data_IF_996476152557
#
_entry.id   IF_996476152557
#
_cell.length_a   1.000
_cell.length_b   1.000
_cell.length_c   1.000
_cell.angle_alpha   90.00
_cell.angle_beta   90.00
_cell.angle_gamma   90.00
#
_symmetry.space_group_name_H-M   'P 1'
#
loop_
_entity.id
_entity.type
_entity.pdbx_description
1 polymer ?
#
# COMPACT_ATOMS: atom_id res chain seq x y z
N UNK A 1 14.37 19.15 1.11
CA UNK A 1 14.25 18.35 1.65
C UNK A 1 14.53 16.52 2.28
N UNK A 2 16.17 16.89 1.31
CA UNK A 2 16.94 16.04 2.05
C UNK A 2 17.64 15.91 4.09
N UNK A 3 17.44 17.47 4.55
CA UNK A 3 17.77 17.32 5.75
C UNK A 3 16.84 17.41 6.66
N UNK A 4 15.51 17.57 5.86
CA UNK A 4 14.40 16.97 6.80
C UNK A 4 14.25 15.59 7.35
N UNK A 5 14.85 14.53 6.32
CA UNK A 5 14.72 13.50 5.99
C UNK A 5 15.83 12.38 7.10
N UNK A 6 16.79 13.15 7.01
CA UNK A 6 18.02 12.86 7.81
C UNK A 6 17.85 13.17 9.17
N UNK A 7 17.01 14.84 9.62
CA UNK A 7 16.35 14.89 10.87
C UNK A 7 15.77 13.82 11.56
N UNK A 8 15.01 13.10 10.57
CA UNK A 8 14.06 12.27 11.38
C UNK A 8 15.00 10.83 11.33
N UNK A 9 15.79 11.22 10.95
CA UNK A 9 16.97 8.99 10.77
C UNK A 9 16.75 8.54 10.00
N UNK A 10 15.56 9.33 8.38
CA UNK A 10 16.08 8.12 7.04
C UNK A 10 17.41 8.46 6.89
N UNK A 11 17.75 7.37 5.97
CA UNK A 11 18.69 7.49 4.49
C UNK A 11 18.11 8.25 3.72
N UNK A 12 19.17 9.53 3.15
CA UNK A 12 19.24 10.35 1.66
C UNK A 12 18.69 9.25 1.10
N UNK A 13 17.59 9.51 0.18
CA UNK A 13 17.09 8.93 -1.32
C UNK A 13 18.33 8.81 -2.28
N UNK A 14 18.93 8.12 -2.57
CA UNK A 14 19.53 7.88 -3.88
C UNK A 14 19.38 7.61 -4.80
N UNK A 15 18.27 6.87 -5.20
CA UNK A 15 17.73 5.56 -6.18
C UNK A 15 16.74 6.80 -7.04
N UNK A 16 17.26 7.04 -7.98
CA UNK A 16 16.57 8.11 -9.31
C UNK A 16 16.01 7.49 -10.14
N UNK A 17 14.42 7.61 -10.31
CA UNK A 17 13.84 7.13 -11.23
C UNK A 17 13.21 7.82 -12.32
N UNK A 18 12.94 7.59 -13.26
CA UNK A 18 12.55 8.71 -14.71
C UNK A 18 10.78 8.50 -14.39
N UNK A 19 10.30 10.00 -14.21
CA UNK A 19 8.93 9.71 -14.30
C UNK A 19 8.23 9.24 -15.33
N UNK A 20 9.19 9.09 -16.56
CA UNK A 20 8.40 8.49 -17.73
C UNK A 20 8.21 6.92 -17.89
N UNK A 21 9.16 6.14 -16.96
CA UNK A 21 8.79 5.03 -16.33
C UNK A 21 7.65 4.92 -15.37
N UNK A 22 7.97 5.70 -14.43
CA UNK A 22 6.89 5.58 -13.20
C UNK A 22 5.48 6.22 -13.76
N UNK A 23 5.02 7.06 -14.55
CA UNK A 23 4.08 7.10 -15.42
C UNK A 23 2.99 6.20 -15.66
N UNK A 24 3.43 5.41 -16.73
CA UNK A 24 2.37 3.95 -16.88
C UNK A 24 2.26 3.32 -15.87
N UNK A 25 3.14 2.70 -14.81
CA UNK A 25 2.90 2.18 -13.64
C UNK A 25 1.76 2.65 -12.93
N UNK A 26 1.88 4.12 -12.74
CA UNK A 26 0.84 4.93 -12.22
C UNK A 26 -0.39 5.11 -12.84
N UNK A 27 -0.68 5.13 -14.18
CA UNK A 27 -1.93 4.53 -14.74
C UNK A 27 -2.16 3.30 -14.79
N UNK A 28 -1.73 2.17 -14.89
CA UNK A 28 -2.09 1.05 -14.32
C UNK A 28 -2.52 0.94 -12.65
N UNK A 29 -2.47 1.51 -11.94
CA UNK A 29 -2.39 1.67 -10.16
C UNK A 29 -3.71 2.66 -10.36
N UNK A 30 -3.85 3.39 -11.11
CA UNK A 30 -5.13 4.10 -11.15
C UNK A 30 -6.21 3.36 -12.16
N UNK A 31 -5.86 2.63 -13.16
CA UNK A 31 -6.88 1.56 -13.88
C UNK A 31 -7.71 0.66 -12.54
N UNK A 32 -6.31 -0.05 -12.11
CA UNK A 32 -6.77 -1.20 -10.95
C UNK A 32 -7.51 -0.10 -9.61
N UNK A 33 -7.44 0.66 -9.52
CA UNK A 33 -8.39 1.32 -8.55
C UNK A 33 -9.66 1.85 -8.58
N UNK A 34 -9.59 2.06 -9.92
CA UNK A 34 -10.77 2.33 -11.15
C UNK A 34 -11.55 1.42 -10.93
N UNK A 35 -11.33 0.48 -10.80
CA UNK A 35 -11.69 -0.69 -11.40
C UNK A 35 -12.27 -1.28 -10.06
N UNK A 36 -11.77 -1.66 -8.97
CA UNK A 36 -11.59 -2.29 -7.71
C UNK A 36 -12.40 -1.13 -6.46
N UNK A 37 -12.41 0.28 -6.58
CA UNK A 37 -12.32 1.25 -5.89
C UNK A 37 -13.64 1.28 -5.34
N UNK A 38 -15.20 0.68 -6.37
CA UNK A 38 -16.30 0.71 -5.67
C UNK A 38 -16.42 -0.66 -4.63
N UNK A 39 -15.87 -1.08 -4.58
CA UNK A 39 -15.37 -2.65 -3.44
C UNK A 39 -14.50 -1.73 -2.21
N UNK A 40 -13.94 -0.73 -2.08
CA UNK A 40 -14.06 0.27 -0.90
C UNK A 40 -12.19 0.04 -0.49
N UNK A 41 -11.43 0.11 -1.80
CA UNK A 41 -10.29 0.77 -1.98
C UNK A 41 -10.00 1.81 -1.45
N UNK A 42 -8.49 2.05 -0.57
CA UNK A 42 -8.36 3.37 -0.33
C UNK A 42 -7.76 3.78 -1.46
N UNK A 43 -7.55 4.92 -1.40
CA UNK A 43 -6.76 6.34 -2.47
C UNK A 43 -5.23 5.45 -2.90
N UNK A 44 -4.39 4.96 -3.67
CA UNK A 44 -3.06 4.92 -3.84
C UNK A 44 -2.60 6.02 -3.69
N UNK A 45 -1.54 5.71 -3.07
CA UNK A 45 -0.39 7.04 -2.81
C UNK A 45 0.36 6.98 -3.98
N UNK A 46 0.56 5.98 -5.17
CA UNK A 46 0.69 6.60 -6.29
C UNK A 46 -0.14 7.02 -7.81
N UNK A 47 -0.45 7.93 -7.92
CA UNK A 47 -1.75 8.18 -8.67
C UNK A 47 -0.41 9.15 -9.70
N UNK A 48 -1.23 8.85 -11.24
CA UNK A 48 -0.38 10.34 -12.16
C UNK A 48 -0.10 11.00 -11.46
N UNK A 49 -1.28 11.85 -11.31
CA UNK A 49 -0.91 13.62 -10.51
C UNK A 49 -0.16 13.44 -9.64
N UNK A 50 0.16 12.66 -9.29
CA UNK A 50 1.37 12.58 -7.59
C UNK A 50 2.79 12.77 -8.41
N UNK A 51 2.34 11.65 -9.76
CA UNK A 51 3.82 11.63 -9.91
C UNK A 51 4.64 12.64 -10.85
N UNK A 52 3.37 13.28 -11.30
CA UNK A 52 3.76 14.66 -12.18
C UNK A 52 4.28 15.82 -11.08
N UNK A 53 3.49 16.19 -9.91
CA UNK A 53 3.75 16.79 -9.30
C UNK A 53 4.97 16.76 -8.76
N UNK A 54 5.55 15.65 -8.36
CA UNK A 54 6.78 15.14 -7.58
C UNK A 54 7.94 15.29 -8.26
N UNK A 55 7.80 15.08 -9.87
CA UNK A 55 8.71 15.39 -10.96
C UNK A 55 8.94 16.52 -11.50
N UNK A 56 8.64 17.71 -10.87
CA UNK A 56 8.82 18.96 -11.53
C UNK A 56 9.48 19.60 -9.86
N UNK A 57 10.77 20.34 -10.08
CA UNK A 57 10.82 21.14 -9.01
C UNK A 57 10.59 22.70 -8.97
N UNK A 58 9.81 22.52 -7.86
CA UNK A 58 8.96 24.40 -7.76
C UNK A 58 9.88 24.86 -6.90
N UNK A 59 10.57 25.73 -7.28
CA UNK A 59 11.12 27.17 -6.41
C UNK A 59 10.13 28.13 -6.18
N UNK A 60 10.03 29.02 -5.40
CA UNK A 60 9.59 30.23 -5.17
C UNK A 60 10.14 31.53 -4.77
N UNK A 61 10.26 32.67 -5.78
CA UNK A 61 11.07 33.15 -5.08
C UNK A 61 9.95 34.67 -4.53
N UNK A 62 10.49 34.38 -3.16
CA UNK A 62 9.81 35.79 -1.86
C UNK A 62 10.35 36.99 -2.05
N UNK A 63 10.86 37.64 -3.38
CA UNK A 63 11.68 38.97 -3.69
C UNK A 63 10.50 40.10 -3.66
N UNK A 64 9.56 39.57 -4.68
CA UNK A 64 8.25 40.75 -4.51
C UNK A 64 7.33 40.60 -3.68
N UNK A 65 7.30 39.46 -2.31
CA UNK A 65 6.59 39.30 -0.96
C UNK A 65 7.22 40.78 -0.15
N UNK A 66 8.62 40.75 -0.08
CA UNK A 66 9.90 41.20 0.33
C UNK A 66 8.87 42.57 0.66
N UNK A 67 9.36 43.10 -1.00
CA UNK A 67 8.99 44.32 -1.47
C UNK A 67 7.93 44.86 -1.41
N UNK A 68 6.98 44.21 -1.47
CA UNK A 68 5.41 44.91 -1.45
C UNK A 68 4.50 44.66 -0.22
N UNK A 69 5.11 43.50 0.60
CA UNK A 69 4.40 43.43 1.70
C UNK A 69 5.23 43.29 2.85
N UNK A 70 6.21 43.48 2.60
CA UNK A 70 7.20 43.80 3.81
C UNK A 70 7.55 42.39 4.95
N UNK A 71 7.48 41.69 3.52
CA UNK A 71 7.72 40.42 4.26
C UNK A 71 9.35 39.29 4.98
N UNK A 72 9.16 39.43 6.14
CA UNK A 72 10.66 38.89 6.87
C UNK A 72 10.02 37.50 7.14
N UNK A 73 10.96 36.66 6.95
CA UNK A 73 10.97 35.26 7.81
C UNK A 73 10.57 35.36 9.13
N UNK A 74 9.88 35.16 10.30
CA UNK A 74 9.80 34.84 11.67
C UNK A 74 11.00 34.22 12.18
N UNK A 75 11.03 32.98 11.23
CA UNK A 75 12.42 32.24 11.92
C UNK A 75 13.00 31.84 10.85
N UNK A 76 14.55 31.66 11.07
CA UNK A 76 15.68 31.00 10.05
C UNK A 76 15.35 30.01 9.90
N UNK A 77 15.64 29.41 8.47
CA UNK A 77 15.47 28.19 7.64
C UNK A 77 15.75 26.83 8.43
N UNK A 78 16.92 26.89 9.20
CA UNK A 78 17.17 25.88 10.21
C UNK A 78 16.61 25.84 11.06
N UNK A 79 16.48 26.60 12.10
CA UNK A 79 15.17 26.52 13.02
C UNK A 79 14.15 26.11 13.04
N UNK A 80 13.47 26.41 11.37
CA UNK A 80 12.29 25.80 11.15
C UNK A 80 12.26 24.37 10.55
N UNK A 81 13.01 23.99 10.24
CA UNK A 81 13.54 21.91 9.53
C UNK A 81 13.59 21.78 11.12
N UNK A 82 14.12 22.28 12.29
CA UNK A 82 14.17 21.79 13.78
C UNK A 82 12.56 21.52 14.23
N UNK A 83 11.97 22.91 14.06
CA UNK A 83 10.87 22.64 15.06
C UNK A 83 10.00 21.76 14.15
N UNK A 84 10.02 21.71 12.67
CA UNK A 84 9.35 20.24 12.19
C UNK A 84 9.73 19.19 12.47
N UNK A 85 10.80 19.09 12.41
CA UNK A 85 11.12 17.27 13.01
C UNK A 85 10.86 17.58 14.19
N UNK A 86 10.56 18.05 14.77
CA UNK A 86 10.11 17.76 16.63
C UNK A 86 8.65 17.71 16.76
N UNK A 87 8.05 18.39 16.00
CA UNK A 87 6.30 18.41 15.81
C UNK A 87 6.17 16.64 14.91
N UNK A 88 7.02 16.50 13.85
CA UNK A 88 6.53 15.25 13.29
C UNK A 88 7.38 13.76 13.81
N UNK A 89 7.65 14.19 15.14
CA UNK A 89 9.12 12.95 16.35
C UNK A 89 8.40 11.89 16.13
N UNK A 90 6.83 11.35 16.18
CA UNK A 90 5.83 10.10 15.49
C UNK A 90 6.38 9.47 14.22
N UNK A 91 7.36 10.24 12.97
CA UNK A 91 7.53 9.75 11.90
C UNK A 91 9.25 9.11 11.97
N UNK A 92 9.94 8.86 12.87
CA UNK A 92 10.92 9.09 13.50
C UNK A 92 11.32 7.66 13.36
N UNK A 93 12.40 7.52 12.17
CA UNK A 93 12.96 5.90 11.92
C UNK A 93 12.65 4.87 13.49
N UNK A 94 13.18 5.50 14.61
CA UNK A 94 13.28 4.39 15.78
C UNK A 94 11.57 4.20 15.95
N UNK A 95 10.63 5.16 15.67
CA UNK A 95 9.33 4.42 16.13
C UNK A 95 8.86 3.47 14.96
N UNK A 96 9.12 3.47 13.80
CA UNK A 96 8.46 2.51 13.05
C UNK A 96 8.08 1.02 13.39
N UNK A 97 7.15 0.72 13.54
CA UNK A 97 6.36 -1.23 13.76
C UNK A 97 7.13 -1.40 12.88
N UNK A 98 7.77 -2.57 13.46
CA UNK A 98 8.57 -3.95 13.04
C UNK A 98 7.11 -4.97 11.96
N UNK A 99 6.17 -4.07 11.84
CA UNK A 99 4.90 -5.00 11.35
C UNK A 99 4.99 -5.47 10.12
N UNK A 100 5.27 -4.25 9.39
CA UNK A 100 4.90 -4.51 7.83
C UNK A 100 5.60 -5.56 6.88
N UNK A 101 6.79 -5.99 7.43
CA UNK A 101 7.51 -7.35 7.34
C UNK A 101 7.40 -8.76 7.59
N UNK A 102 6.71 -8.85 8.77
CA UNK A 102 5.88 -10.44 9.32
C UNK A 102 4.66 -10.33 8.49
N UNK A 103 4.01 -9.20 8.38
CA UNK A 103 2.44 -9.70 8.08
C UNK A 103 2.24 -9.96 6.03
N UNK A 104 3.50 -9.56 5.66
CA UNK A 104 4.04 -9.47 3.83
C UNK A 104 4.56 -11.60 4.33
N UNK A 105 5.15 -11.70 4.62
CA UNK A 105 6.04 -13.32 5.22
C UNK A 105 4.87 -14.21 5.26
N UNK A 106 3.62 -14.04 5.76
CA UNK A 106 2.80 -14.96 6.90
C UNK A 106 1.93 -15.32 5.73
N UNK A 107 1.49 -14.09 4.85
CA UNK A 107 0.27 -14.26 3.70
C UNK A 107 0.98 -15.03 2.51
N UNK A 108 2.52 -14.94 2.29
CA UNK A 108 2.75 -15.73 1.40
C UNK A 108 3.06 -17.50 1.88
N UNK A 109 3.39 -17.70 2.92
CA UNK A 109 3.22 -19.01 3.77
C UNK A 109 2.04 -19.28 3.66
N UNK A 110 0.89 -18.81 3.80
CA UNK A 110 -0.43 -19.21 3.58
C UNK A 110 -0.58 -20.14 2.34
N UNK A 111 -0.17 -18.83 1.38
CA UNK A 111 -0.53 -19.08 0.01
C UNK A 111 0.44 -20.02 -0.57
N UNK A 112 1.26 -20.71 -0.61
CA UNK A 112 2.28 -21.92 -0.88
C UNK A 112 1.42 -22.93 -0.51
N UNK A 113 0.87 -22.70 1.21
CA UNK A 113 0.49 -24.41 1.29
C UNK A 113 -0.71 -24.66 0.95
N UNK A 114 -1.85 -23.23 0.38
CA UNK A 114 -3.15 -23.62 0.15
C UNK A 114 -2.57 -24.43 -2.02
N UNK A 115 -1.30 -23.67 -2.40
CA UNK A 115 -1.04 -24.09 -4.03
C UNK A 115 -0.82 -25.48 -3.68
N UNK A 116 -0.13 -26.02 -2.85
CA UNK A 116 0.43 -26.95 -2.31
C UNK A 116 -0.80 -28.22 -1.77
N UNK A 117 -2.05 -27.63 -1.56
CA UNK A 117 -3.45 -28.29 -0.92
C UNK A 117 -3.85 -28.61 -2.64
N UNK A 118 -3.85 -27.75 -3.15
CA UNK A 118 -4.76 -27.50 -4.55
C UNK A 118 -3.63 -29.03 -5.54
N UNK A 119 -2.59 -28.53 -5.35
CA UNK A 119 -1.71 -30.05 -6.49
C UNK A 119 -1.92 -31.62 -5.63
N UNK A 120 -2.01 -31.67 -4.65
CA UNK A 120 -1.96 -32.34 -3.70
C UNK A 120 -3.80 -32.96 -3.40
N UNK A 121 -4.71 -32.62 -4.37
CA UNK A 121 -5.40 -32.40 -4.67
C UNK A 121 -6.00 -33.00 -5.70
N UNK A 122 -4.95 -32.18 -6.77
CA UNK A 122 -5.31 -32.29 -8.53
C UNK A 122 -4.84 -34.06 -8.48
N UNK A 123 -3.40 -34.41 -8.02
CA UNK A 123 -2.78 -36.07 -8.09
C UNK A 123 -3.55 -37.15 -7.52
N UNK A 124 -4.19 -36.36 -6.28
CA UNK A 124 -5.30 -37.26 -5.63
C UNK A 124 -7.09 -37.42 -7.17
N UNK A 125 -7.01 -36.68 -7.41
CA UNK A 125 -7.92 -36.60 -8.60
C UNK A 125 -7.91 -37.69 -9.44
N UNK A 126 -6.45 -37.18 -10.31
CA UNK A 126 -6.10 -37.83 -11.25
C UNK A 126 -5.65 -39.72 -11.28
N UNK A 127 -5.05 -40.00 -10.37
CA UNK A 127 -5.06 -41.07 -9.53
C UNK A 127 -6.48 -41.51 -9.36
N UNK A 128 -7.13 -40.96 -8.83
CA UNK A 128 -8.49 -41.58 -8.78
C UNK A 128 -9.49 -41.86 -10.06
N UNK A 129 -8.89 -41.95 -10.58
CA UNK A 129 -10.18 -42.27 -12.55
C UNK A 129 -9.63 -43.50 -12.65
N UNK A 130 -10.79 -44.46 -11.98
CA UNK A 130 -11.41 -45.06 -12.53
C UNK A 130 -12.94 -44.05 -12.51
N UNK A 131 -13.70 -44.65 -13.80
CA UNK A 131 -15.10 -44.36 -14.54
C UNK A 131 -15.89 -44.10 -13.71
N UNK A 132 -16.02 -44.27 -12.65
CA UNK A 132 -17.80 -43.82 -11.52
C UNK A 132 -17.67 -42.89 -10.45
N UNK A 133 -16.43 -42.78 -10.06
CA UNK A 133 -16.31 -41.66 -9.18
C UNK A 133 -16.36 -39.87 -9.69
N UNK A 134 -16.37 -39.85 -10.42
CA UNK A 134 -16.35 -38.73 -11.26
C UNK A 134 -17.61 -37.49 -10.60
N UNK A 135 -18.63 -37.71 -10.50
CA UNK A 135 -19.75 -37.72 -10.20
C UNK A 135 -19.70 -36.87 -8.75
N UNK A 136 -19.32 -38.03 -8.25
CA UNK A 136 -19.18 -38.06 -6.87
C UNK A 136 -17.77 -37.00 -6.24
N UNK A 137 -17.10 -37.11 -6.93
CA UNK A 137 -15.51 -36.20 -6.64
C UNK A 137 -15.84 -34.74 -6.98
N UNK A 138 -16.49 -34.38 -8.24
CA UNK A 138 -17.18 -33.16 -8.46
C UNK A 138 -17.98 -32.43 -7.63
N UNK A 139 -18.85 -33.50 -7.15
CA UNK A 139 -20.41 -32.87 -5.87
C UNK A 139 -19.32 -32.60 -4.73
N UNK A 140 -18.02 -33.38 -4.09
CA UNK A 140 -17.49 -32.67 -3.44
C UNK A 140 -16.45 -32.15 -3.62
N UNK A 141 -15.90 -31.92 -4.80
CA UNK A 141 -15.12 -30.15 -4.88
C UNK A 141 -15.71 -28.98 -4.91
N UNK A 142 -17.24 -29.13 -5.76
CA UNK A 142 -18.42 -27.81 -5.70
C UNK A 142 -18.36 -27.63 -3.97
N UNK A 143 -18.54 -29.10 -3.35
CA UNK A 143 -19.03 -28.58 -1.97
C UNK A 143 -17.73 -27.79 -1.68
N UNK A 144 -16.52 -28.12 -1.37
CA UNK A 144 -16.01 -27.55 -0.62
C UNK A 144 -15.12 -25.99 -1.14
N UNK A 145 -15.43 -26.02 -3.15
CA UNK A 145 -15.52 -24.33 -3.56
C UNK A 145 -16.39 -23.86 -2.67
N UNK A 146 -18.11 -24.50 -2.39
CA UNK A 146 -18.80 -23.45 -1.86
C UNK A 146 -18.67 -23.65 -0.49
N UNK A 147 -17.98 -23.81 0.65
CA UNK A 147 -17.72 -23.68 1.30
C UNK A 147 -16.30 -22.45 1.63
N UNK A 148 -15.79 -23.13 0.48
CA UNK A 148 -14.72 -21.55 0.78
C UNK A 148 -15.15 -20.23 0.35
N UNK A 149 -15.87 -20.19 -0.45
CA UNK A 149 -16.85 -18.88 -1.07
C UNK A 149 -17.84 -18.68 0.11
N UNK A 150 -18.22 -19.53 0.60
CA UNK A 150 -18.77 -19.02 2.04
C UNK A 150 -17.80 -18.58 3.39
N UNK A 151 -16.72 -18.98 3.38
CA UNK A 151 -15.95 -18.88 4.46
C UNK A 151 -14.68 -17.60 4.03
N UNK A 152 -14.93 -17.33 2.65
CA UNK A 152 -14.47 -15.90 1.95
C UNK A 152 -15.35 -14.72 1.77
N UNK A 153 -16.15 -15.41 1.70
CA UNK A 153 -17.39 -14.29 1.38
C UNK A 153 -18.50 -14.12 2.83
N UNK A 154 -18.17 -14.81 4.12
CA UNK A 154 -18.50 -14.56 5.46
C UNK A 154 -17.44 -14.15 6.17
N UNK A 155 -16.43 -13.98 5.77
CA UNK A 155 -15.06 -13.27 5.97
C UNK A 155 -15.79 -12.07 6.22
N UNK A 156 -15.05 -11.27 7.44
CA UNK A 156 -16.80 -10.11 7.81
C UNK A 156 -16.50 -9.21 6.96
N UNK A 157 -17.58 -8.28 7.05
CA UNK A 157 -18.03 -7.11 6.67
C UNK A 157 -17.06 -6.19 7.77
N UNK A 158 -16.80 -6.38 9.11
CA UNK A 158 -16.71 -5.92 9.83
C UNK A 158 -14.89 -5.31 9.41
N UNK A 159 -14.41 -5.53 8.75
CA UNK A 159 -12.89 -4.74 8.25
C UNK A 159 -13.77 -2.75 7.88
N UNK A 160 -14.87 -3.02 7.47
CA UNK A 160 -15.13 -1.33 6.78
C UNK A 160 -16.01 -0.65 8.00
N UNK A 161 -16.00 -1.09 9.54
CA UNK A 161 -16.25 -0.18 9.99
C UNK A 161 -15.34 -0.21 11.30
N UNK A 162 -14.29 -0.31 11.28
CA UNK A 162 -12.89 -0.16 12.14
C UNK A 162 -12.29 0.91 11.90
N UNK A 163 -12.35 1.78 11.68
CA UNK A 163 -11.83 2.93 11.14
C UNK A 163 -12.48 4.44 11.15
N UNK A 164 -13.35 4.64 11.34
CA UNK A 164 -14.32 5.69 12.02
C UNK A 164 -14.89 6.08 13.20
N UNK A 165 -13.94 5.90 13.97
CA UNK A 165 -14.52 6.63 15.46
C UNK A 165 -13.12 6.63 16.25
N UNK A 166 -12.37 7.42 16.63
CA UNK A 166 -12.04 8.12 17.81
C UNK A 166 -10.84 9.09 17.56
N UNK A 167 -11.06 10.40 17.58
CA UNK A 167 -11.30 11.24 18.57
C UNK A 167 -11.51 11.00 19.73
N UNK A 168 -10.41 10.93 20.60
CA UNK A 168 -10.29 12.04 21.44
C UNK A 168 -8.69 11.88 21.33
#
# INVERSE_FOLDING_TARGET
MSQLLEGLGYERPSIKIPAIVMMPIAHLVELVYKLLGPYGMKVPQLTPSRVRLLSCNRTFDSSKAKDRLGYAPVVPLQEGIKRTIDSFSHLKAQNQPEKEVTDTVQWKKQTLIAILILITLYHNFVATTGSSVVITALSKVILVASIFMLVSGILPEKMKLLGSKKKD
#
